data_IF_008998156342
#
_entry.id   IF_008998156342
#
_cell.length_a   1.000
_cell.length_b   1.000
_cell.length_c   1.000
_cell.angle_alpha   90.00
_cell.angle_beta   90.00
_cell.angle_gamma   90.00
#
_symmetry.space_group_name_H-M   'P 1'
#
loop_
_entity.id
_entity.type
_entity.pdbx_description
1 polymer ?
#
# COMPACT_ATOMS: atom_id res chain seq x y z
N UNK A 1 -18.73 -22.03 -5.46
CA UNK A 1 -17.57 -21.82 -6.22
C UNK A 1 -17.31 -21.34 -4.93
N UNK A 2 -15.79 -21.44 -4.23
CA UNK A 2 -15.17 -20.36 -3.23
C UNK A 2 -14.04 -20.10 -3.43
N UNK A 3 -14.06 -18.87 -4.22
CA UNK A 3 -13.35 -17.50 -4.47
C UNK A 3 -12.82 -17.11 -3.46
N UNK A 4 -11.70 -17.91 -2.25
CA UNK A 4 -10.79 -17.34 -1.39
C UNK A 4 -10.10 -16.82 -2.61
N UNK A 5 -9.59 -15.99 -2.69
CA UNK A 5 -7.95 -15.38 -3.56
C UNK A 5 -6.78 -16.35 -2.86
N UNK A 6 -5.74 -16.13 -3.25
CA UNK A 6 -5.12 -17.04 -2.43
C UNK A 6 -4.58 -15.76 -2.43
N UNK A 7 -3.68 -15.99 -1.27
CA UNK A 7 -2.93 -14.30 -0.19
C UNK A 7 -1.47 -13.92 -1.52
N UNK A 8 -1.96 -13.21 -1.64
CA UNK A 8 -0.74 -12.48 -2.75
C UNK A 8 0.83 -12.38 -1.91
N UNK A 9 1.61 -12.98 -2.81
CA UNK A 9 2.95 -13.53 -2.44
C UNK A 9 3.57 -12.14 -1.67
N UNK A 10 4.70 -12.12 -1.06
CA UNK A 10 5.52 -10.90 -0.37
C UNK A 10 5.79 -10.26 -1.48
N UNK A 11 6.87 -10.51 -2.85
CA UNK A 11 7.00 -9.79 -3.87
C UNK A 11 5.60 -9.47 -4.50
N UNK A 12 4.84 -9.64 -4.70
CA UNK A 12 3.24 -9.03 -5.39
C UNK A 12 3.25 -8.37 -4.60
N UNK A 13 3.18 -8.38 -3.16
CA UNK A 13 2.56 -7.45 -2.06
C UNK A 13 3.55 -5.99 -2.45
N UNK A 14 4.97 -6.27 -2.16
CA UNK A 14 5.95 -5.35 -2.29
C UNK A 14 5.65 -4.48 -3.76
N UNK A 15 5.52 -5.12 -4.62
CA UNK A 15 5.43 -4.51 -6.07
C UNK A 15 4.35 -3.22 -6.07
N UNK A 16 2.37 -4.01 -5.66
CA UNK A 16 2.10 -3.21 -4.97
C UNK A 16 2.03 -1.70 -4.74
N UNK A 17 3.01 -2.31 -3.13
CA UNK A 17 3.46 -1.31 -2.66
C UNK A 17 4.44 -0.26 -3.47
N UNK A 18 4.96 -0.33 -3.98
CA UNK A 18 5.90 0.38 -5.12
C UNK A 18 5.41 1.11 -5.81
N UNK A 19 3.93 0.57 -6.74
CA UNK A 19 3.43 1.12 -7.56
C UNK A 19 2.67 2.12 -7.04
N UNK A 20 2.04 1.78 -5.34
CA UNK A 20 1.49 2.74 -4.73
C UNK A 20 1.67 3.97 -4.35
N UNK A 21 3.50 3.81 -4.11
CA UNK A 21 4.66 4.60 -3.76
C UNK A 21 4.43 5.61 -4.88
N UNK A 22 5.02 5.08 -6.05
CA UNK A 22 5.24 5.74 -7.07
C UNK A 22 3.96 7.00 -7.70
N UNK A 23 2.66 6.14 -7.29
CA UNK A 23 1.83 7.11 -8.05
C UNK A 23 1.12 8.15 -6.63
N UNK A 24 1.21 7.82 -5.64
CA UNK A 24 1.43 8.91 -4.32
C UNK A 24 2.24 9.98 -4.40
N UNK A 25 3.56 9.72 -5.48
CA UNK A 25 4.75 11.02 -4.83
C UNK A 25 4.50 11.29 -6.92
N UNK A 26 4.35 11.03 -7.18
CA UNK A 26 3.65 11.88 -8.99
C UNK A 26 2.38 12.68 -8.92
N UNK A 27 1.23 12.09 -7.95
CA UNK A 27 0.06 12.97 -8.21
C UNK A 27 0.21 14.54 -7.52
N UNK A 28 -0.84 14.78 -8.27
CA UNK A 28 -0.57 16.53 -8.40
C UNK A 28 -0.65 16.92 -7.19
N UNK A 29 0.23 18.32 -6.81
CA UNK A 29 0.66 19.16 -5.64
C UNK A 29 -1.36 19.28 -4.92
N UNK A 30 -2.38 19.30 -6.07
CA UNK A 30 -3.47 19.97 -5.44
C UNK A 30 -4.57 18.67 -5.12
N UNK A 31 -4.08 17.53 -5.17
CA UNK A 31 -4.78 16.10 -4.66
C UNK A 31 -5.14 15.83 -3.42
N UNK A 32 -6.46 16.39 -3.10
CA UNK A 32 -6.63 16.97 -1.86
C UNK A 32 -6.54 16.18 -0.79
N UNK A 33 -6.93 14.57 -1.27
CA UNK A 33 -7.60 13.40 -0.11
C UNK A 33 -6.89 12.43 -0.99
N UNK A 34 -6.04 11.57 0.11
CA UNK A 34 -6.29 9.83 -0.21
C UNK A 34 -7.29 9.35 0.49
N UNK A 35 -7.74 8.47 0.06
CA UNK A 35 -8.85 7.32 0.96
C UNK A 35 -7.94 6.00 1.03
N UNK A 36 -8.41 5.56 2.63
CA UNK A 36 -7.53 4.19 2.99
C UNK A 36 -9.09 3.49 3.59
N UNK A 37 -8.60 2.15 2.93
CA UNK A 37 -9.74 1.59 3.28
C UNK A 37 -9.68 1.01 4.95
N UNK A 38 -10.60 1.24 5.99
CA UNK A 38 -11.26 1.11 7.28
C UNK A 38 -11.40 -0.22 8.18
N UNK A 39 -11.55 -1.49 7.29
CA UNK A 39 -11.96 -2.13 7.40
C UNK A 39 -13.43 -2.32 6.81
N UNK A 40 -14.52 -3.03 6.66
CA UNK A 40 -15.23 -3.50 5.49
C UNK A 40 -15.38 -2.73 4.18
N UNK A 41 -16.27 -1.90 3.64
CA UNK A 41 -16.58 -1.01 2.53
C UNK A 41 -16.22 0.64 3.31
N UNK A 42 -16.10 0.96 4.26
CA UNK A 42 -15.35 2.53 5.07
C UNK A 42 -13.94 3.09 4.31
N UNK A 43 -14.70 3.97 3.62
CA UNK A 43 -13.13 4.55 3.24
C UNK A 43 -12.78 6.13 4.04
N UNK A 44 -11.80 6.14 4.75
CA UNK A 44 -11.46 7.40 5.37
C UNK A 44 -10.38 8.19 4.58
N UNK A 45 -10.74 10.03 5.06
CA UNK A 45 -9.82 10.64 4.34
C UNK A 45 -8.78 10.52 4.94
N UNK A 46 -7.46 10.74 4.34
CA UNK A 46 -6.33 10.64 5.04
C UNK A 46 -5.21 12.01 4.25
N UNK A 47 -4.44 12.60 4.66
CA UNK A 47 -3.47 13.00 3.86
C UNK A 47 -2.67 12.53 3.18
N UNK A 48 -1.95 13.29 2.19
CA UNK A 48 -0.97 12.18 0.81
C UNK A 48 0.01 12.07 2.05
N UNK A 49 0.66 12.75 2.90
CA UNK A 49 1.84 12.72 3.56
C UNK A 49 1.77 11.74 4.55
N UNK A 50 0.33 11.53 5.07
CA UNK A 50 0.38 10.17 5.90
C UNK A 50 0.16 9.34 5.19
N UNK A 51 -0.78 9.27 4.48
CA UNK A 51 -0.55 7.99 3.05
C UNK A 51 0.98 7.39 2.70
N UNK A 52 2.11 8.34 2.40
CA UNK A 52 3.11 7.97 2.07
C UNK A 52 3.62 7.77 2.79
N UNK A 53 3.54 7.64 4.08
CA UNK A 53 4.63 7.66 5.50
C UNK A 53 4.27 6.06 5.45
N UNK A 54 2.94 5.76 5.85
CA UNK A 54 2.37 4.73 5.78
C UNK A 54 2.79 3.59 4.83
N UNK A 55 2.97 4.03 3.41
CA UNK A 55 3.42 3.33 2.26
C UNK A 55 4.77 2.97 2.27
N UNK A 56 5.80 4.10 3.01
CA UNK A 56 6.83 3.73 3.12
C UNK A 56 7.48 2.67 4.28
N UNK A 57 6.77 2.51 5.51
CA UNK A 57 7.01 1.96 6.52
C UNK A 57 6.45 -0.01 5.85
N UNK A 58 5.26 0.02 5.35
CA UNK A 58 4.69 -1.00 4.49
C UNK A 58 6.16 -1.48 3.66
N UNK A 59 6.55 -0.83 3.28
CA UNK A 59 7.89 -1.34 1.88
C UNK A 59 8.62 -1.88 3.02
N UNK A 60 9.46 -1.15 3.46
CA UNK A 60 10.65 -1.20 4.43
C UNK A 60 10.39 -2.90 5.29
N UNK A 61 8.93 -3.20 5.79
CA UNK A 61 8.76 -4.55 6.78
C UNK A 61 8.66 -5.80 5.26
N UNK A 62 8.07 -5.49 3.84
CA UNK A 62 7.92 -5.94 2.90
C UNK A 62 9.36 -6.71 2.83
N UNK A 63 10.05 -5.63 2.48
CA UNK A 63 11.40 -6.07 2.03
C UNK A 63 12.22 -6.47 3.02
N UNK A 64 11.92 -5.95 4.43
CA UNK A 64 13.07 -7.29 5.74
C UNK A 64 12.36 -8.58 5.75
N UNK A 65 10.68 -8.91 5.05
CA UNK A 65 10.31 -10.18 5.22
C UNK A 65 10.76 -10.95 4.02
N UNK A 66 11.35 -10.35 2.77
CA UNK A 66 11.68 -10.87 1.66
C UNK A 66 13.44 -11.54 2.11
N UNK A 67 14.29 -10.13 2.50
CA UNK A 67 15.32 -10.42 3.43
C UNK A 67 15.63 -12.06 3.78
N UNK A 68 14.37 -12.08 5.01
CA UNK A 68 14.58 -13.14 5.95
C UNK A 68 14.34 -14.67 5.41
N UNK A 69 13.61 -14.52 4.17
CA UNK A 69 13.12 -15.31 3.47
C UNK A 69 14.35 -16.52 2.52
N UNK A 70 15.64 -15.45 2.19
CA UNK A 70 16.64 -15.79 1.78
C UNK A 70 17.65 -16.51 2.74
#
# INVERSE_FOLDING_TARGET
>A
MNTRGRPLSVEQQLHVQQVLHSELTQGKPNQAVVYERFGGNVFLPVSRDSALRTCEEKLVQLEKCLERSK
#
